data_IF_808342195179
#
_entry.id   IF_808342195179
#
_cell.length_a   1.000
_cell.length_b   1.000
_cell.length_c   1.000
_cell.angle_alpha   90.00
_cell.angle_beta   90.00
_cell.angle_gamma   90.00
#
_symmetry.space_group_name_H-M   'P 1'
#
loop_
_entity.id
_entity.type
_entity.pdbx_description
1 polymer ?
#
# COMPACT_ATOMS: atom_id res chain seq x y z
N UNK A 1 -23.70 40.00 -31.21
CA UNK A 1 -22.37 40.28 -31.47
C UNK A 1 -21.51 39.60 -30.96
N UNK A 2 -20.49 38.90 -32.43
CA UNK A 2 -19.56 38.25 -32.56
C UNK A 2 -18.18 38.02 -32.25
N UNK A 3 -17.30 37.55 -32.08
CA UNK A 3 -15.96 37.50 -31.11
C UNK A 3 -14.66 37.89 -31.52
N UNK A 4 -13.80 38.26 -30.91
CA UNK A 4 -12.43 37.36 -31.54
C UNK A 4 -11.63 36.73 -30.37
N UNK A 5 -11.09 35.10 -30.59
CA UNK A 5 -10.27 34.63 -31.52
C UNK A 5 -8.70 35.45 -31.48
N UNK A 6 -7.85 34.97 -30.36
CA UNK A 6 -6.53 34.76 -30.50
C UNK A 6 -5.91 33.65 -30.26
N UNK A 7 -5.84 32.67 -30.94
CA UNK A 7 -4.83 32.24 -32.28
C UNK A 7 -3.68 32.82 -32.07
N UNK A 8 -2.90 31.81 -31.59
CA UNK A 8 -1.40 32.01 -31.23
C UNK A 8 -0.42 30.45 -32.28
N UNK A 9 -1.03 30.86 -33.51
CA UNK A 9 -0.58 29.65 -34.34
C UNK A 9 1.47 30.18 -34.22
N UNK A 10 1.90 29.34 -33.81
CA UNK A 10 3.45 28.70 -33.92
C UNK A 10 4.02 28.06 -35.01
N UNK A 11 3.64 27.74 -36.20
CA UNK A 11 4.44 26.10 -37.18
C UNK A 11 5.65 27.41 -37.33
N UNK A 12 6.52 26.57 -36.54
CA UNK A 12 7.97 26.31 -37.60
C UNK A 12 8.28 24.51 -37.05
N UNK A 13 8.20 24.25 -38.09
CA UNK A 13 8.64 22.76 -38.21
C UNK A 13 9.63 22.94 -38.59
N UNK A 14 10.45 22.56 -37.54
CA UNK A 14 11.42 21.07 -37.56
C UNK A 14 12.12 20.06 -36.36
N UNK A 15 12.29 19.07 -36.85
CA UNK A 15 13.12 18.16 -36.31
C UNK A 15 12.54 18.02 -34.48
N UNK A 16 11.95 16.97 -34.53
CA UNK A 16 11.74 15.86 -33.60
C UNK A 16 12.96 15.19 -33.30
N UNK A 17 14.04 15.58 -31.97
CA UNK A 17 14.54 14.71 -31.81
C UNK A 17 13.61 13.28 -31.16
N UNK A 18 14.28 12.42 -31.78
CA UNK A 18 13.99 11.01 -31.98
C UNK A 18 13.80 10.81 -30.32
N UNK A 19 12.66 9.86 -29.76
CA UNK A 19 12.41 9.51 -28.62
C UNK A 19 13.54 8.10 -28.62
N UNK A 20 14.54 9.11 -27.56
CA UNK A 20 15.50 8.06 -26.55
C UNK A 20 14.64 7.35 -25.86
N UNK A 21 13.97 6.33 -26.53
CA UNK A 21 13.77 5.29 -25.80
C UNK A 21 14.91 4.81 -24.87
N UNK A 22 15.27 5.33 -23.62
CA UNK A 22 15.26 5.68 -22.24
C UNK A 22 14.70 4.21 -21.80
N UNK A 23 14.83 2.96 -22.47
CA UNK A 23 14.97 2.09 -21.36
C UNK A 23 15.56 1.77 -20.03
N UNK A 24 14.32 2.73 -19.29
CA UNK A 24 14.52 2.44 -17.56
C UNK A 24 14.20 1.17 -17.75
N UNK A 25 14.73 0.03 -17.98
CA UNK A 25 14.41 -1.72 -17.77
C UNK A 25 13.55 -1.37 -16.66
N UNK A 26 12.54 -1.82 -16.28
CA UNK A 26 11.66 -2.27 -15.62
C UNK A 26 11.97 -3.41 -15.23
N UNK A 27 13.35 -3.51 -14.62
CA UNK A 27 13.49 -4.51 -13.65
C UNK A 27 12.63 -4.64 -12.58
N UNK A 28 11.27 -5.18 -12.83
CA UNK A 28 10.40 -6.27 -12.02
C UNK A 28 11.41 -7.21 -11.62
N UNK A 29 11.65 -6.97 -10.71
CA UNK A 29 12.27 -8.31 -10.12
C UNK A 29 10.80 -8.98 -9.44
N UNK A 30 11.53 -10.56 -10.66
CA UNK A 30 10.54 -11.47 -10.24
C UNK A 30 9.34 -11.67 -9.60
N UNK A 31 9.68 -11.00 -8.21
CA UNK A 31 8.72 -11.10 -6.73
C UNK A 31 7.56 -9.64 -6.75
N UNK A 32 8.10 -8.52 -7.21
CA UNK A 32 7.82 -7.24 -7.45
C UNK A 32 6.45 -7.60 -8.37
N UNK A 33 5.96 -8.67 -8.96
CA UNK A 33 4.31 -8.88 -10.05
C UNK A 33 3.63 -9.07 -8.59
N UNK A 34 4.04 -9.96 -7.49
CA UNK A 34 2.92 -10.83 -6.18
C UNK A 34 2.76 -9.19 -5.46
N UNK A 35 3.82 -8.38 -5.10
CA UNK A 35 3.82 -7.73 -4.14
C UNK A 35 3.12 -6.24 -4.88
N UNK A 36 3.71 -6.24 -6.20
CA UNK A 36 2.65 -5.19 -6.65
C UNK A 36 0.93 -5.38 -7.13
N UNK A 37 0.71 -6.75 -7.69
CA UNK A 37 -0.48 -7.15 -7.61
C UNK A 37 -1.48 -7.05 -6.25
N UNK A 38 -0.92 -7.98 -5.12
CA UNK A 38 -1.60 -7.10 -3.89
C UNK A 38 -1.74 -6.01 -3.34
N UNK A 39 -0.60 -5.06 -3.72
CA UNK A 39 -1.11 -3.75 -3.43
C UNK A 39 -2.27 -3.49 -4.48
N UNK A 40 -2.01 -3.21 -5.83
CA UNK A 40 -3.30 -3.49 -6.76
C UNK A 40 -4.19 -3.51 -6.37
N UNK A 41 -4.59 -4.72 -5.42
CA UNK A 41 -5.81 -5.34 -5.13
C UNK A 41 -6.29 -4.57 -3.74
N UNK A 42 -5.52 -4.10 -3.15
CA UNK A 42 -5.48 -3.02 -1.81
C UNK A 42 -6.22 -1.58 -2.20
N UNK A 43 -5.67 -1.10 -3.16
CA UNK A 43 -6.13 0.07 -4.13
C UNK A 43 -7.21 0.03 -4.61
N UNK A 44 -7.80 -1.10 -4.82
CA UNK A 44 -8.96 -1.23 -5.91
C UNK A 44 -9.92 -1.51 -4.80
N UNK A 45 -9.55 -1.83 -3.24
CA UNK A 45 -10.71 -1.82 -2.35
C UNK A 45 -12.12 -0.77 -2.44
N UNK A 46 -11.94 0.59 -2.51
CA UNK A 46 -12.47 1.54 -2.60
C UNK A 46 -13.75 1.63 -3.41
N UNK A 47 -13.23 0.82 -4.83
CA UNK A 47 -14.04 1.37 -6.29
C UNK A 47 -14.67 -0.44 -6.04
N UNK A 48 -14.57 -1.32 -5.61
CA UNK A 48 -14.88 -3.00 -5.96
C UNK A 48 -16.09 -2.22 -4.32
N UNK A 49 -15.85 -1.80 -3.01
CA UNK A 49 -17.06 -1.36 -2.07
C UNK A 49 -18.06 -0.17 -2.49
N UNK A 50 -17.62 0.55 -4.17
CA UNK A 50 -18.69 1.31 -4.57
C UNK A 50 -19.69 0.70 -5.59
N UNK A 51 -18.77 -0.78 -6.13
CA UNK A 51 -19.91 -1.54 -7.17
C UNK A 51 -20.06 -2.70 -6.25
N UNK A 52 -19.99 -3.43 -5.45
CA UNK A 52 -20.44 -4.53 -4.58
C UNK A 52 -19.51 -4.65 -3.26
N UNK A 53 -20.69 -4.10 -2.39
CA UNK A 53 -20.42 -3.62 -0.81
C UNK A 53 -20.31 -4.91 -0.22
N UNK A 54 -21.23 -6.02 -0.57
CA UNK A 54 -21.53 -7.45 -0.03
C UNK A 54 -20.28 -8.13 -0.40
N UNK A 55 -20.29 -8.70 -2.06
CA UNK A 55 -18.57 -9.84 -2.27
C UNK A 55 -17.47 -8.75 -1.79
N UNK A 56 -17.70 -7.43 -1.71
CA UNK A 56 -16.13 -6.86 -1.06
C UNK A 56 -15.55 -6.78 0.15
N UNK A 57 -16.88 -7.14 0.71
CA UNK A 57 -16.66 -6.72 2.71
C UNK A 57 -16.42 -8.44 2.81
N UNK A 58 -16.97 -9.30 2.36
CA UNK A 58 -17.14 -11.13 2.45
C UNK A 58 -15.51 -11.45 1.75
N UNK A 59 -15.01 -10.93 0.79
CA UNK A 59 -14.22 -12.02 0.65
C UNK A 59 -12.78 -11.20 0.23
N UNK A 60 -12.84 -9.52 -0.34
CA UNK A 60 -11.80 -8.79 -0.51
C UNK A 60 -10.98 -8.72 0.67
N UNK A 61 -11.99 -7.16 1.41
CA UNK A 61 -11.69 -6.71 3.11
C UNK A 61 -11.35 -7.67 3.80
N UNK A 62 -11.64 -8.94 3.96
CA UNK A 62 -10.80 -9.84 5.23
C UNK A 62 -9.22 -10.02 4.59
N UNK A 63 -8.97 -10.58 3.61
CA UNK A 63 -8.04 -10.63 2.93
C UNK A 63 -6.86 -9.57 2.77
N UNK A 64 -7.33 -8.42 2.71
CA UNK A 64 -6.72 -7.13 2.66
C UNK A 64 -6.01 -6.75 3.87
N UNK A 65 -7.00 -6.87 5.23
CA UNK A 65 -6.98 -6.81 6.67
C UNK A 65 -6.15 -7.75 7.17
N UNK A 66 -6.31 -8.99 6.57
CA UNK A 66 -5.38 -10.36 7.63
C UNK A 66 -3.98 -9.75 6.64
N UNK A 67 -3.77 -9.66 5.35
CA UNK A 67 -2.16 -9.10 4.78
C UNK A 67 -1.81 -8.19 5.99
N UNK A 68 -2.69 -7.28 6.32
CA UNK A 68 -1.93 -5.90 6.41
C UNK A 68 -0.68 -5.85 7.71
N UNK A 69 -0.82 -6.87 8.67
CA UNK A 69 0.14 -6.77 9.54
C UNK A 69 1.59 -7.27 9.31
N UNK A 70 1.66 -8.13 8.55
CA UNK A 70 2.61 -8.51 8.00
C UNK A 70 2.95 -8.34 6.76
N UNK A 71 2.68 -7.32 6.31
CA UNK A 71 2.70 -7.28 4.78
C UNK A 71 3.85 -6.36 4.60
N UNK A 72 4.77 -5.93 3.15
CA UNK A 72 5.74 -5.00 3.40
C UNK A 72 5.18 -3.64 3.43
N UNK A 73 5.80 -2.27 3.52
CA UNK A 73 5.56 -1.03 3.84
C UNK A 73 4.56 -0.26 2.02
N UNK A 74 4.97 -0.81 1.60
CA UNK A 74 4.25 -0.30 0.10
C UNK A 74 2.35 -1.19 0.07
N UNK A 75 2.47 -2.02 0.77
CA UNK A 75 1.13 -2.81 0.88
C UNK A 75 0.64 -2.36 1.65
N UNK A 76 1.13 -1.60 3.10
CA UNK A 76 0.52 -1.16 3.97
C UNK A 76 0.10 0.00 3.59
N UNK A 77 1.33 1.06 2.70
CA UNK A 77 0.77 2.16 2.33
C UNK A 77 -0.40 2.30 1.17
N UNK A 78 -0.54 1.42 0.91
CA UNK A 78 -1.90 1.14 -0.30
C UNK A 78 -2.76 0.67 0.26
N UNK A 79 -2.92 -0.34 1.06
CA UNK A 79 -3.83 -0.45 1.64
C UNK A 79 -4.56 0.70 2.80
N UNK A 80 -3.39 1.14 3.60
CA UNK A 80 -3.96 2.59 4.62
C UNK A 80 -4.63 3.35 3.16
N UNK A 81 -3.94 4.06 2.38
CA UNK A 81 -4.19 4.80 1.11
C UNK A 81 -6.20 4.33 1.09
N UNK A 82 -6.29 3.16 0.59
CA UNK A 82 -7.58 2.32 0.37
C UNK A 82 -8.64 2.63 1.27
N UNK A 83 -8.46 2.43 3.10
CA UNK A 83 -8.81 2.61 3.60
C UNK A 83 -9.46 3.89 4.07
N UNK A 84 -8.49 4.91 3.79
CA UNK A 84 -8.49 6.94 4.27
C UNK A 84 -9.84 7.08 3.16
N UNK A 85 -9.54 6.28 1.46
CA UNK A 85 -10.37 6.81 0.41
C UNK A 85 -11.87 5.86 0.83
N UNK A 86 -12.21 5.10 1.73
CA UNK A 86 -13.10 4.31 2.11
C UNK A 86 -13.77 5.28 2.92
N UNK A 87 -13.27 5.75 4.10
CA UNK A 87 -13.81 6.44 4.93
C UNK A 87 -13.93 8.27 4.35
N UNK A 88 -13.00 8.70 3.61
CA UNK A 88 -13.84 10.09 2.86
C UNK A 88 -15.11 9.91 2.09
N UNK A 89 -14.84 8.68 1.30
CA UNK A 89 -16.13 8.68 0.20
C UNK A 89 -17.78 8.16 1.36
N UNK A 90 -17.34 7.90 2.34
CA UNK A 90 -18.40 7.21 3.48
C UNK A 90 -19.10 5.84 2.42
N UNK A 91 -18.49 4.92 1.81
CA UNK A 91 -18.65 3.53 1.00
C UNK A 91 -19.18 2.87 1.92
N UNK A 92 -19.01 2.71 3.49
CA UNK A 92 -19.45 1.99 4.87
C UNK A 92 -19.90 2.61 5.65
N UNK A 93 -20.87 2.59 6.51
CA UNK A 93 -21.27 2.82 7.86
C UNK A 93 -19.81 2.70 8.85
N UNK A 94 -19.61 4.25 9.61
CA UNK A 94 -18.91 3.91 10.72
C UNK A 94 -18.33 2.83 11.64
N UNK A 95 -19.86 2.29 11.98
CA UNK A 95 -19.42 1.27 12.68
C UNK A 95 -19.07 -0.01 12.25
N UNK A 96 -19.04 -0.38 10.66
CA UNK A 96 -18.09 -1.54 9.97
C UNK A 96 -17.20 -0.69 9.69
N UNK A 97 -16.82 0.28 9.44
CA UNK A 97 -15.40 1.06 9.35
C UNK A 97 -14.58 0.92 10.53
N UNK A 98 -15.09 1.24 11.31
CA UNK A 98 -14.02 0.85 13.01
C UNK A 98 -14.02 -0.71 13.30
N UNK A 99 -14.60 -1.18 13.24
CA UNK A 99 -14.97 -2.88 13.19
C UNK A 99 -13.84 -3.53 12.42
N UNK A 100 -13.78 -3.15 11.44
CA UNK A 100 -12.95 -4.18 9.91
C UNK A 100 -11.90 -3.44 9.96
N UNK A 101 -12.03 -2.02 9.55
CA UNK A 101 -10.78 -1.78 9.27
C UNK A 101 -9.80 -1.19 10.61
N UNK A 102 -10.20 -0.65 11.24
CA UNK A 102 -9.31 0.37 12.73
C UNK A 102 -9.18 -0.86 13.80
N UNK A 103 -9.71 -1.75 13.69
CA UNK A 103 -8.87 -2.72 14.35
C UNK A 103 -8.00 -3.36 13.66
N UNK A 104 -8.00 -3.91 12.18
CA UNK A 104 -6.79 -4.27 11.81
C UNK A 104 -5.54 -3.54 11.60
N UNK A 105 -6.06 -2.26 11.45
CA UNK A 105 -4.92 -1.42 11.48
C UNK A 105 -4.18 -1.24 13.03
N UNK A 106 -5.16 -1.48 14.03
CA UNK A 106 -3.88 -1.70 15.46
C UNK A 106 -3.66 -2.32 15.55
N UNK A 107 -4.21 -3.51 14.76
CA UNK A 107 -3.13 -4.88 14.97
C UNK A 107 -2.15 -4.72 14.40
N UNK A 108 -2.35 -4.50 12.58
CA UNK A 108 -0.95 -4.56 11.99
C UNK A 108 0.37 -3.62 13.18
N UNK A 109 -0.06 -2.31 13.25
CA UNK A 109 0.88 -1.30 14.51
C UNK A 109 1.46 -2.16 15.87
N UNK A 110 0.42 -2.86 16.92
CA UNK A 110 0.88 -3.80 17.67
C UNK A 110 1.96 -4.65 17.28
N UNK A 111 1.97 -5.71 15.94
CA UNK A 111 2.90 -6.53 15.63
C UNK A 111 4.16 -5.76 15.11
N UNK A 112 3.58 -4.44 14.73
CA UNK A 112 5.10 -3.96 13.91
C UNK A 112 5.80 -3.08 15.44
N UNK A 113 5.46 -2.95 16.15
CA UNK A 113 6.08 -3.07 17.90
C UNK A 113 7.14 -3.70 17.99
N UNK A 114 8.48 -3.53 18.21
CA UNK A 114 9.35 -4.79 17.97
C UNK A 114 9.79 -3.96 19.71
N UNK A 115 8.83 -4.04 20.67
CA UNK A 115 9.55 -3.77 22.43
C UNK A 115 9.51 -4.91 22.64
N UNK A 116 10.76 -5.06 22.91
CA UNK A 116 11.10 -6.22 23.63
C UNK A 116 11.51 -7.68 23.22
N UNK A 117 11.91 -7.65 22.17
CA UNK A 117 12.95 -8.90 21.77
C UNK A 117 13.97 -9.35 21.46
N UNK A 118 14.52 -8.10 20.82
CA UNK A 118 15.92 -8.20 20.15
C UNK A 118 16.78 -7.71 21.00
N UNK A 119 16.98 -7.59 22.19
CA UNK A 119 17.76 -7.13 23.60
C UNK A 119 18.21 -8.22 24.41
N UNK A 120 19.19 -9.18 24.02
CA UNK A 120 20.02 -10.21 25.03
C UNK A 120 20.04 -11.78 24.81
N UNK A 121 19.85 -12.60 23.62
CA UNK A 121 20.52 -13.49 23.55
C UNK A 121 22.18 -13.15 24.09
N UNK A 122 22.59 -13.25 24.93
CA UNK A 122 24.51 -12.65 24.99
C UNK A 122 24.43 -13.80 26.05
N UNK A 123 25.12 -14.65 26.11
CA UNK A 123 26.10 -15.78 26.05
C UNK A 123 25.93 -16.11 27.60
N UNK A 124 25.06 -17.48 27.72
CA UNK A 124 25.69 -18.39 29.00
C UNK A 124 27.06 -18.67 28.61
N UNK A 125 28.04 -17.96 29.60
CA UNK A 125 29.03 -18.28 29.65
C UNK A 125 29.80 -19.23 31.17
N UNK A 126 29.69 -20.65 31.19
CA UNK A 126 29.85 -20.68 32.42
C UNK A 126 31.35 -20.27 33.40
N UNK A 127 31.07 -19.91 34.53
CA UNK A 127 32.17 -19.20 35.44
C UNK A 127 32.51 -20.63 36.53
N UNK A 128 33.32 -21.18 35.67
CA UNK A 128 33.48 -22.54 36.86
C UNK A 128 34.83 -22.20 37.91
N UNK A 129 34.40 -22.10 39.25
CA UNK A 129 34.60 -21.99 40.46
C UNK A 129 36.20 -23.08 40.47
N UNK A 130 37.19 -22.41 40.12
CA UNK A 130 38.30 -23.02 40.44
C UNK A 130 38.65 -22.50 41.84
N UNK A 131 38.76 -23.99 42.58
CA UNK A 131 39.50 -23.94 44.10
C UNK A 131 41.10 -24.24 44.34
N UNK A 132 41.45 -23.32 44.95
CA UNK A 132 42.65 -23.52 44.92
C UNK A 132 43.16 -22.89 46.34
#
# INVERSE_FOLDING_TARGET
MPLPLQLRVGLDGQSLPAAEGGEALCDVPDGAGDAGQRAAVAEGVPRLLGSDPAGCLSEVVPRVTAALPSSPPDFQRAASASFLAVLRRELLPQSTFTQTFLQSILISVDSNDPGEGARGARGSGAETVDTG
#
